data_IF_349645902096
#
_entry.id   IF_349645902096
#
_cell.length_a   1.000
_cell.length_b   1.000
_cell.length_c   1.000
_cell.angle_alpha   90.00
_cell.angle_beta   90.00
_cell.angle_gamma   90.00
#
_symmetry.space_group_name_H-M   'P 1'
#
loop_
_entity.id
_entity.type
_entity.pdbx_description
1 polymer ?
#
# COMPACT_ATOMS: atom_id res chain seq x y z
N UNK A 1 18.77 46.70 -23.90
CA UNK A 1 18.75 45.28 -24.38
C UNK A 1 16.96 45.02 -23.54
N UNK A 2 16.93 44.48 -24.96
CA UNK A 2 15.63 43.74 -24.66
C UNK A 2 15.41 42.43 -24.45
N UNK A 3 14.44 42.29 -23.43
CA UNK A 3 14.54 41.02 -23.06
C UNK A 3 12.86 40.28 -23.76
N UNK A 4 13.01 39.13 -24.62
CA UNK A 4 12.59 38.46 -25.25
C UNK A 4 11.82 37.95 -24.54
N UNK A 5 10.03 38.15 -24.84
CA UNK A 5 8.83 37.19 -23.56
C UNK A 5 8.96 35.98 -24.40
N UNK A 6 9.32 35.16 -24.26
CA UNK A 6 9.63 33.53 -25.20
C UNK A 6 9.11 32.67 -23.87
N UNK A 7 7.81 32.01 -24.46
CA UNK A 7 7.38 30.79 -24.08
C UNK A 7 6.32 30.59 -22.44
N UNK A 8 5.77 31.01 -22.70
CA UNK A 8 4.28 30.48 -21.68
C UNK A 8 3.75 29.13 -22.01
N UNK A 9 4.45 28.34 -21.84
CA UNK A 9 3.85 26.53 -21.45
C UNK A 9 2.77 26.69 -20.86
N UNK A 10 1.67 26.85 -21.43
CA UNK A 10 0.34 26.47 -20.92
C UNK A 10 0.49 24.66 -21.60
N UNK A 11 0.93 23.96 -20.47
CA UNK A 11 0.54 22.82 -19.61
C UNK A 11 -0.70 23.08 -19.29
N UNK A 12 -1.57 22.99 -20.05
CA UNK A 12 -3.36 22.32 -19.68
C UNK A 12 -3.41 21.21 -19.85
N UNK A 13 -2.93 20.44 -18.96
CA UNK A 13 -2.63 19.27 -19.00
C UNK A 13 -4.49 19.26 -18.16
N UNK A 14 -5.49 18.36 -18.62
CA UNK A 14 -6.99 18.19 -17.27
C UNK A 14 -6.11 17.39 -16.60
N UNK A 15 -6.53 17.52 -15.66
CA UNK A 15 -6.40 16.56 -14.18
C UNK A 15 -7.57 15.96 -14.42
N UNK A 16 -7.79 14.61 -14.86
CA UNK A 16 -8.61 13.61 -14.56
C UNK A 16 -8.77 13.47 -13.65
N UNK A 17 -9.81 14.09 -12.93
CA UNK A 17 -10.01 13.64 -11.49
C UNK A 17 -11.15 12.37 -11.58
N UNK A 18 -9.83 11.70 -11.66
CA UNK A 18 -10.85 10.46 -11.48
C UNK A 18 -11.36 9.67 -10.35
N UNK A 19 -12.43 9.26 -9.60
CA UNK A 19 -13.38 8.80 -8.45
C UNK A 19 -11.96 7.99 -8.21
N UNK A 20 -11.30 8.16 -6.93
CA UNK A 20 -10.44 7.56 -6.27
C UNK A 20 -11.28 6.75 -4.98
N UNK A 21 -11.77 5.22 -4.85
CA UNK A 21 -11.84 5.04 -3.98
C UNK A 21 -11.10 4.45 -3.03
N UNK A 22 -10.92 4.65 -1.39
CA UNK A 22 -10.69 4.21 -0.55
C UNK A 22 -11.86 3.17 0.36
N UNK A 23 -10.49 2.15 0.27
CA UNK A 23 -11.03 0.83 1.31
C UNK A 23 -10.40 0.33 2.16
N UNK A 24 -10.72 0.64 3.69
CA UNK A 24 -10.19 0.09 4.79
C UNK A 24 -9.56 -1.32 4.77
N UNK A 25 -8.53 -1.28 5.04
CA UNK A 25 -7.38 -2.74 5.32
C UNK A 25 -8.31 -3.41 5.74
N UNK A 26 -9.09 -3.69 6.57
CA UNK A 26 -9.94 -4.77 7.14
C UNK A 26 -10.77 -5.43 5.83
N UNK A 27 -11.24 -4.50 4.74
CA UNK A 27 -12.15 -4.84 3.86
C UNK A 27 -11.01 -5.49 2.85
N UNK A 28 -10.15 -4.34 2.51
CA UNK A 28 -8.68 -5.25 1.78
C UNK A 28 -8.18 -6.75 2.03
N UNK A 29 -7.91 -6.84 3.21
CA UNK A 29 -7.85 -8.25 4.04
C UNK A 29 -9.00 -9.14 3.36
N UNK A 30 -9.62 -9.49 3.20
CA UNK A 30 -10.87 -9.89 2.73
C UNK A 30 -10.83 -10.23 1.77
N UNK A 31 -10.61 -9.05 0.63
CA UNK A 31 -10.87 -9.12 -0.50
C UNK A 31 -9.30 -9.79 -1.41
N UNK A 32 -9.00 -9.50 -0.56
CA UNK A 32 -6.90 -10.14 -1.09
C UNK A 32 -6.83 -12.06 -0.12
N UNK A 33 -7.89 -12.37 -0.04
CA UNK A 33 -8.06 -13.35 1.35
C UNK A 33 -6.88 -13.08 2.24
N UNK A 34 -6.18 -12.56 2.69
CA UNK A 34 -5.32 -11.97 3.51
C UNK A 34 -5.48 -12.09 5.11
N UNK A 35 -4.10 -11.90 5.95
CA UNK A 35 -4.35 -11.82 6.91
C UNK A 35 -4.01 -10.51 7.49
N UNK A 36 -5.20 -9.69 8.41
CA UNK A 36 -5.56 -8.20 8.39
C UNK A 36 -4.24 -7.93 9.19
N UNK A 37 -3.48 -8.82 9.77
CA UNK A 37 -2.33 -7.76 10.95
C UNK A 37 -1.02 -7.83 9.98
N UNK A 38 -0.72 -8.87 9.00
CA UNK A 38 0.35 -9.05 8.34
C UNK A 38 0.03 -7.77 7.30
N UNK A 39 -1.50 -7.59 6.85
CA UNK A 39 -1.31 -5.98 5.63
C UNK A 39 -1.40 -4.74 6.52
N UNK A 40 -1.64 -4.95 8.02
CA UNK A 40 -1.04 -3.81 8.66
C UNK A 40 0.29 -3.67 9.00
N UNK A 41 1.35 -4.88 9.52
CA UNK A 41 2.34 -4.63 9.65
C UNK A 41 3.40 -4.51 8.26
N UNK A 42 2.65 -4.47 7.14
CA UNK A 42 3.31 -3.97 5.66
C UNK A 42 3.17 -2.73 5.85
N UNK A 43 1.59 -2.08 6.03
CA UNK A 43 1.43 -0.71 5.72
C UNK A 43 1.58 0.08 6.97
N UNK A 44 2.47 0.04 8.30
CA UNK A 44 2.70 0.49 8.59
C UNK A 44 4.20 1.56 8.59
N UNK A 45 4.73 0.62 7.49
CA UNK A 45 6.11 1.52 6.91
C UNK A 45 5.87 1.59 5.87
N UNK A 46 4.97 3.21 5.46
CA UNK A 46 4.54 3.76 4.74
C UNK A 46 5.33 3.68 3.29
N UNK A 47 6.96 3.89 3.64
CA UNK A 47 7.80 3.52 2.20
C UNK A 47 8.02 2.35 1.48
N UNK A 48 6.75 1.86 2.31
CA UNK A 48 6.37 0.30 1.87
C UNK A 48 5.86 0.38 0.10
N UNK A 49 4.77 1.59 0.14
CA UNK A 49 4.08 1.50 -0.71
C UNK A 49 4.24 3.05 -1.69
N UNK A 50 3.81 3.41 -2.27
CA UNK A 50 3.79 4.39 -3.11
C UNK A 50 3.38 5.68 -2.51
N UNK A 51 3.89 6.98 -2.54
CA UNK A 51 3.11 7.97 -1.87
C UNK A 51 1.60 8.35 -2.55
N UNK A 52 0.96 8.62 -1.45
CA UNK A 52 -0.76 8.18 -1.78
C UNK A 52 -1.60 6.80 -2.00
N UNK A 53 -0.43 5.95 -1.43
CA UNK A 53 -1.59 4.80 -1.72
C UNK A 53 -1.90 4.47 -0.66
N UNK A 54 -1.42 5.20 0.74
CA UNK A 54 -1.93 4.41 2.15
C UNK A 54 -2.71 5.89 2.86
N UNK A 55 -3.80 5.84 3.31
CA UNK A 55 -4.55 7.11 3.70
C UNK A 55 -5.08 6.57 5.06
N UNK A 56 -5.14 7.44 5.81
CA UNK A 56 -5.17 7.99 7.42
C UNK A 56 -6.67 8.35 7.65
N UNK A 57 -7.60 7.08 7.85
CA UNK A 57 -9.25 8.12 7.93
C UNK A 57 -9.44 8.29 9.33
N UNK A 58 -9.39 9.40 9.66
CA UNK A 58 -9.68 9.92 11.20
C UNK A 58 -11.67 9.61 11.45
N UNK A 59 -11.60 8.53 12.80
CA UNK A 59 -13.04 8.20 13.05
C UNK A 59 -13.17 9.23 14.40
N UNK A 60 -12.15 9.73 14.91
CA UNK A 60 -12.62 10.46 16.28
C UNK A 60 -11.02 11.34 16.34
N UNK A 61 -11.05 11.82 17.75
CA UNK A 61 -10.27 12.43 17.74
C UNK A 61 -8.63 12.48 17.53
N UNK A 62 -8.26 10.93 17.70
CA UNK A 62 -7.56 10.14 18.58
C UNK A 62 -7.33 8.90 17.95
N UNK A 63 -8.32 8.55 16.87
CA UNK A 63 -8.72 7.30 16.11
C UNK A 63 -8.39 7.35 14.67
N UNK A 64 -7.80 6.44 14.18
CA UNK A 64 -7.81 6.26 12.80
C UNK A 64 -7.89 5.03 12.27
N UNK A 65 -8.51 4.68 11.56
CA UNK A 65 -8.42 3.96 10.73
C UNK A 65 -7.39 3.73 9.11
N UNK A 66 -6.51 3.08 8.92
CA UNK A 66 -5.85 2.58 7.78
C UNK A 66 -6.96 2.23 6.57
N UNK A 67 -6.71 2.86 5.40
CA UNK A 67 -7.30 2.15 4.15
C UNK A 67 -6.50 2.65 3.20
N UNK A 68 -6.95 2.36 1.81
CA UNK A 68 -5.91 2.06 1.25
C UNK A 68 -6.58 2.32 -0.42
N UNK A 69 -5.46 3.56 -0.94
CA UNK A 69 -6.25 3.62 -2.73
C UNK A 69 -6.52 2.52 -3.08
N UNK A 70 -7.18 2.78 -4.67
CA UNK A 70 -7.01 2.00 -5.30
C UNK A 70 -6.00 1.15 -6.11
N UNK A 71 -4.93 2.51 -6.37
CA UNK A 71 -3.54 2.10 -6.88
C UNK A 71 -2.82 1.65 -5.85
N UNK A 72 -3.23 1.83 -4.29
CA UNK A 72 -1.85 1.07 -3.11
C UNK A 72 -3.10 -0.39 -3.02
N UNK A 73 -3.86 -0.37 -3.59
CA UNK A 73 -4.50 -1.86 -3.28
C UNK A 73 -3.65 -2.93 -4.83
N UNK A 74 -3.54 -2.18 -5.73
CA UNK A 74 -2.90 -2.74 -7.59
C UNK A 74 -1.46 -3.03 -7.03
N UNK A 75 -0.96 -2.34 -5.95
CA UNK A 75 0.74 -1.99 -6.00
C UNK A 75 0.89 -3.12 -4.30
N UNK A 76 -0.06 -3.29 -3.55
CA UNK A 76 0.11 -4.12 -2.49
C UNK A 76 -0.18 -5.28 -3.06
N UNK A 77 -1.21 -5.56 -3.95
CA UNK A 77 -1.42 -6.90 -4.60
C UNK A 77 -0.40 -7.69 -5.05
N UNK A 78 0.49 -6.71 -5.94
CA UNK A 78 1.66 -7.06 -7.02
C UNK A 78 2.66 -7.37 -6.01
N UNK A 79 3.06 -6.82 -4.77
CA UNK A 79 4.05 -7.04 -4.11
C UNK A 79 3.83 -7.99 -3.42
N UNK A 80 2.55 -8.39 -2.61
CA UNK A 80 2.06 -9.86 -2.22
C UNK A 80 2.48 -11.14 -3.18
N UNK A 81 1.82 -10.92 -4.13
CA UNK A 81 2.45 -11.87 -5.54
C UNK A 81 3.53 -12.01 -5.80
N UNK A 82 4.28 -11.28 -6.03
CA UNK A 82 5.61 -11.63 -5.85
C UNK A 82 6.72 -11.55 -5.10
N UNK A 83 6.26 -11.60 -3.36
CA UNK A 83 6.82 -12.26 -2.38
C UNK A 83 6.29 -14.31 -2.82
N UNK A 84 5.16 -14.56 -3.03
CA UNK A 84 4.34 -16.00 -2.85
C UNK A 84 5.16 -16.64 -3.83
N UNK A 85 5.96 -16.67 -4.76
CA UNK A 85 6.55 -16.90 -5.59
C UNK A 85 7.10 -18.72 -4.96
N UNK A 86 7.74 -18.64 -4.39
CA UNK A 86 7.99 -19.55 -3.47
C UNK A 86 8.02 -19.55 -1.92
N UNK A 87 8.18 -20.51 -1.03
CA UNK A 87 8.21 -20.11 -0.18
C UNK A 87 9.51 -19.80 0.46
N UNK A 88 10.26 -19.76 -0.20
CA UNK A 88 11.66 -19.34 0.25
C UNK A 88 11.48 -17.55 0.16
N UNK A 89 10.97 -17.29 -1.37
CA UNK A 89 10.85 -15.82 -1.33
C UNK A 89 9.69 -14.77 -0.17
N UNK A 90 8.61 -15.81 0.53
CA UNK A 90 7.43 -15.68 1.19
C UNK A 90 8.23 -15.40 2.43
N UNK A 91 9.35 -16.37 2.68
CA UNK A 91 10.19 -15.96 4.11
C UNK A 91 10.89 -14.70 4.39
N UNK A 92 11.59 -14.37 3.02
CA UNK A 92 12.76 -13.60 2.88
C UNK A 92 11.71 -12.19 2.56
N UNK A 93 10.57 -12.01 2.22
CA UNK A 93 9.96 -11.12 1.92
C UNK A 93 9.12 -10.73 3.68
N UNK A 94 8.80 -11.48 4.40
CA UNK A 94 8.52 -11.57 5.75
C UNK A 94 9.56 -10.94 6.82
N UNK A 95 10.58 -11.56 6.58
CA UNK A 95 11.59 -10.66 6.75
C UNK A 95 11.65 -9.49 6.48
N UNK A 96 12.00 -8.89 5.82
CA UNK A 96 12.49 -7.69 4.97
C UNK A 96 11.13 -6.45 5.35
N UNK A 97 10.04 -6.93 5.14
CA UNK A 97 8.58 -6.12 5.38
C UNK A 97 8.15 -6.23 6.70
N UNK A 98 8.48 -7.42 7.43
CA UNK A 98 7.19 -6.88 8.65
C UNK A 98 8.58 -6.99 10.31
N UNK A 99 7.74 -6.11 10.68
CA UNK A 99 9.06 -6.00 12.06
C UNK A 99 8.39 -6.70 13.02
N UNK A 100 6.96 -7.07 13.21
CA UNK A 100 6.74 -8.07 14.51
C UNK A 100 7.04 -9.34 13.57
N UNK A 101 8.52 -9.84 14.82
CA UNK A 101 8.58 -11.15 14.65
C UNK A 101 7.78 -12.27 14.85
N UNK A 102 7.39 -11.97 16.11
CA UNK A 102 6.04 -12.97 16.29
C UNK A 102 4.86 -13.39 15.33
N UNK A 103 4.61 -12.07 14.92
CA UNK A 103 3.18 -12.45 13.68
C UNK A 103 4.22 -12.76 12.38
N UNK A 104 5.34 -12.64 11.97
CA UNK A 104 6.36 -13.57 11.22
C UNK A 104 6.16 -14.73 12.08
N UNK A 105 7.14 -15.84 12.75
CA UNK A 105 6.98 -17.20 12.91
C UNK A 105 5.24 -17.43 12.54
N UNK A 106 4.57 -16.94 13.19
CA UNK A 106 3.24 -17.62 13.12
C UNK A 106 3.01 -17.40 11.94
N UNK A 107 3.11 -16.62 10.91
CA UNK A 107 2.35 -16.61 9.66
C UNK A 107 3.24 -18.25 8.91
N UNK A 108 4.78 -17.95 8.71
CA UNK A 108 5.98 -18.59 8.85
C UNK A 108 5.04 -20.47 8.74
N UNK A 109 4.99 -20.72 10.13
CA UNK A 109 4.20 -21.67 10.84
C UNK A 109 2.90 -22.23 9.60
N UNK A 110 1.81 -21.60 8.97
CA UNK A 110 1.30 -21.83 8.64
C UNK A 110 1.94 -22.39 6.95
N UNK A 111 0.63 -23.66 6.48
CA UNK A 111 1.14 -24.18 5.31
C UNK A 111 1.11 -23.03 4.18
N UNK A 112 1.82 -23.44 3.18
CA UNK A 112 2.27 -22.46 1.84
C UNK A 112 0.77 -22.85 1.05
N UNK A 113 -0.27 -21.45 0.85
CA UNK A 113 -1.15 -21.66 0.04
C UNK A 113 -0.85 -21.61 -1.66
#
# INVERSE_FOLDING_TARGET
MELDADGRCSLKGRVMAAITHICTLDYVAKMLDEDAELLEAIVYNDENLTYGSIVSVYVGPDETITALTDDGIEELTDLIKAARLTTRTWHEFLDDFVDDKDLVLRIKAKLPR
#
